data_IF_299729342089
#
_entry.id   IF_299729342089
#
_cell.length_a   1.000
_cell.length_b   1.000
_cell.length_c   1.000
_cell.angle_alpha   90.00
_cell.angle_beta   90.00
_cell.angle_gamma   90.00
#
_symmetry.space_group_name_H-M   'P 1'
#
loop_
_entity.id
_entity.type
_entity.pdbx_description
1 polymer ?
#
# COMPACT_ATOMS: atom_id res chain seq x y z
N UNK A 1 13.39 -10.74 -34.86
CA UNK A 1 13.08 -10.90 -33.54
C UNK A 1 12.46 -9.54 -32.73
N UNK A 2 11.60 -9.56 -32.29
CA UNK A 2 11.11 -8.56 -31.96
C UNK A 2 11.40 -8.66 -30.27
N UNK A 3 12.07 -8.22 -29.66
CA UNK A 3 12.41 -8.29 -28.26
C UNK A 3 11.04 -7.54 -27.38
N UNK A 4 10.45 -8.19 -26.66
CA UNK A 4 8.85 -8.12 -26.00
C UNK A 4 9.79 -6.93 -24.84
N UNK A 5 9.60 -6.17 -24.60
CA UNK A 5 9.48 -5.03 -23.52
C UNK A 5 8.85 -6.25 -22.14
N UNK A 6 9.48 -6.70 -20.97
CA UNK A 6 9.03 -6.43 -19.90
C UNK A 6 7.21 -5.65 -19.25
N UNK A 7 6.52 -6.11 -18.96
CA UNK A 7 5.62 -5.42 -17.86
C UNK A 7 6.23 -4.45 -17.61
N UNK A 8 6.30 -3.31 -17.40
CA UNK A 8 6.42 -2.03 -16.01
C UNK A 8 6.09 -2.60 -15.06
N UNK A 9 6.46 -3.07 -14.20
CA UNK A 9 6.40 -3.39 -12.71
C UNK A 9 5.63 -1.56 -12.58
N UNK A 10 5.04 -1.47 -12.19
CA UNK A 10 4.07 -0.35 -12.10
C UNK A 10 4.85 0.35 -10.89
N UNK A 11 5.92 0.81 -11.26
CA UNK A 11 6.88 1.76 -10.16
C UNK A 11 5.69 2.79 -9.68
N UNK A 12 5.28 2.60 -8.30
CA UNK A 12 4.04 3.87 -8.07
C UNK A 12 4.33 5.17 -7.94
N UNK A 13 3.77 6.06 -8.49
CA UNK A 13 4.55 7.41 -9.05
C UNK A 13 4.78 8.11 -7.76
N UNK A 14 6.18 8.37 -8.53
CA UNK A 14 6.76 9.51 -7.32
C UNK A 14 5.93 10.85 -6.30
N UNK A 15 5.66 10.68 -5.10
CA UNK A 15 4.75 11.49 -4.73
C UNK A 15 5.46 12.19 -4.45
N UNK A 16 5.71 13.41 -5.45
CA UNK A 16 6.48 14.62 -5.15
C UNK A 16 5.07 16.03 -5.41
N UNK A 17 5.52 16.57 -4.42
CA UNK A 17 4.67 18.27 -5.01
C UNK A 17 3.14 18.47 -4.43
N UNK A 18 2.36 17.61 -5.34
CA UNK A 18 0.58 18.04 -5.44
C UNK A 18 -0.20 16.50 -5.63
N UNK A 19 0.34 15.79 -5.96
CA UNK A 19 -0.31 13.95 -6.15
C UNK A 19 -0.77 13.61 -4.53
N UNK A 20 -0.18 13.74 -3.61
CA UNK A 20 -0.17 13.16 -2.49
C UNK A 20 -0.98 13.59 -1.51
N UNK A 21 -1.44 12.77 -0.30
CA UNK A 21 -2.40 13.04 0.94
C UNK A 21 -1.67 14.64 1.50
N UNK A 22 -2.63 15.52 1.90
CA UNK A 22 -2.62 16.37 2.71
C UNK A 22 -1.51 16.54 3.91
N UNK A 23 -0.10 16.81 3.91
CA UNK A 23 0.34 16.81 5.31
C UNK A 23 1.71 15.91 4.87
N UNK A 24 1.52 14.89 3.78
CA UNK A 24 2.47 14.07 3.52
C UNK A 24 3.90 14.02 3.22
N UNK A 25 4.49 15.16 3.97
CA UNK A 25 5.75 15.79 3.58
C UNK A 25 6.70 14.78 3.61
N UNK A 26 8.43 15.46 3.91
CA UNK A 26 9.69 13.70 3.78
C UNK A 26 9.50 13.50 5.42
N UNK A 27 9.08 13.98 6.08
CA UNK A 27 9.30 13.41 7.78
C UNK A 27 8.03 12.39 7.56
N UNK A 28 7.07 12.65 7.13
CA UNK A 28 5.91 11.69 7.60
C UNK A 28 6.37 10.39 6.71
N UNK A 29 6.79 10.78 5.23
CA UNK A 29 6.93 8.99 4.86
C UNK A 29 8.38 8.79 5.27
N UNK A 30 9.97 9.14 6.07
CA UNK A 30 10.49 8.36 6.74
C UNK A 30 9.90 7.93 7.82
N UNK A 31 8.87 7.96 8.87
CA UNK A 31 8.64 7.61 9.58
C UNK A 31 7.81 6.46 8.56
N UNK A 32 7.18 6.43 7.89
CA UNK A 32 6.05 5.28 7.64
C UNK A 32 7.16 4.41 6.77
N UNK A 33 8.00 4.07 6.39
CA UNK A 33 9.42 3.95 5.77
C UNK A 33 9.32 2.72 7.15
N UNK A 34 9.64 3.31 8.45
CA UNK A 34 10.30 2.13 8.96
C UNK A 34 9.10 1.43 10.44
N UNK A 35 7.73 1.68 9.43
CA UNK A 35 6.73 1.33 9.88
C UNK A 35 6.54 -0.38 9.94
N UNK A 36 6.55 -1.25 10.47
CA UNK A 36 6.02 -2.86 10.47
C UNK A 36 5.15 -2.81 10.18
N UNK A 37 3.40 -2.49 11.03
CA UNK A 37 2.29 -2.60 9.52
C UNK A 37 2.26 -2.21 8.34
N UNK A 38 1.36 -2.73 7.26
CA UNK A 38 1.58 -2.79 6.32
C UNK A 38 0.40 -2.09 5.69
N UNK A 39 1.59 -0.46 5.42
CA UNK A 39 0.16 0.76 4.97
C UNK A 39 0.38 0.88 3.36
N UNK A 40 -0.80 0.79 3.35
CA UNK A 40 -1.57 0.78 1.29
C UNK A 40 -2.47 2.78 1.54
N UNK A 41 -1.99 3.25 1.04
CA UNK A 41 -2.20 4.54 0.46
C UNK A 41 -3.45 4.78 -0.68
N UNK A 42 -4.65 5.00 -0.59
CA UNK A 42 -5.49 5.06 -2.03
C UNK A 42 -5.82 6.55 -2.00
N UNK A 43 -6.23 7.13 -3.19
CA UNK A 43 -6.58 8.28 -3.59
C UNK A 43 -7.97 8.36 -3.17
N UNK A 44 -8.78 9.42 -3.46
CA UNK A 44 -10.09 9.25 -3.67
C UNK A 44 -11.02 8.73 -4.32
N UNK A 45 -10.69 8.31 -5.58
CA UNK A 45 -10.93 7.13 -6.60
C UNK A 45 -10.83 6.09 -5.78
N UNK A 46 -9.78 5.44 -5.13
CA UNK A 46 -9.37 4.25 -4.62
C UNK A 46 -8.35 3.43 -5.54
N UNK A 47 -7.46 4.32 -5.86
CA UNK A 47 -6.12 4.09 -6.36
C UNK A 47 -5.44 3.85 -5.79
N UNK A 48 -4.60 2.85 -6.03
CA UNK A 48 -3.02 2.89 -4.96
C UNK A 48 -2.56 3.74 -5.72
N UNK A 49 -2.10 4.48 -4.94
CA UNK A 49 -0.95 6.05 -5.08
C UNK A 49 0.38 5.76 -4.27
N UNK A 50 0.21 5.00 -2.78
CA UNK A 50 1.37 4.42 -2.11
C UNK A 50 1.31 3.39 -1.48
N UNK A 51 2.76 2.59 -1.08
CA UNK A 51 2.74 1.75 -0.03
C UNK A 51 4.07 1.88 0.51
N UNK A 52 4.26 1.38 1.86
CA UNK A 52 5.29 1.32 2.57
C UNK A 52 5.90 -0.61 2.76
N UNK A 53 7.57 -0.23 2.79
CA UNK A 53 8.00 -1.03 2.50
C UNK A 53 7.39 -2.57 2.99
N UNK A 54 6.82 -3.04 4.51
CA UNK A 54 5.64 -3.80 5.10
C UNK A 54 4.96 -4.08 4.25
N UNK A 55 4.40 -3.01 3.12
CA UNK A 55 3.29 -3.64 2.62
C UNK A 55 4.03 -3.99 1.38
N UNK A 56 4.88 -3.41 0.38
CA UNK A 56 5.63 -4.22 -0.70
C UNK A 56 6.15 -5.26 -0.66
N UNK A 57 6.69 -5.61 0.65
CA UNK A 57 7.35 -6.93 1.24
C UNK A 57 5.99 -8.19 1.59
N UNK A 58 5.05 -8.04 2.04
CA UNK A 58 3.47 -8.58 2.11
C UNK A 58 3.24 -8.87 0.73
N UNK A 59 3.16 -7.52 -0.23
CA UNK A 59 2.39 -7.31 -1.79
C UNK A 59 3.69 -8.82 -2.30
N UNK A 60 4.98 -8.74 -2.24
CA UNK A 60 6.08 -8.93 -3.66
C UNK A 60 5.75 -8.36 -4.71
N UNK A 61 5.81 -8.96 -5.57
CA UNK A 61 5.65 -9.05 -6.77
C UNK A 61 3.89 -9.05 -7.32
N UNK A 62 3.03 -9.50 -6.67
CA UNK A 62 1.56 -9.44 -6.72
C UNK A 62 0.98 -7.78 -6.27
N UNK A 63 0.04 -7.71 -7.36
CA UNK A 63 -0.97 -7.00 -7.29
C UNK A 63 -2.19 -6.85 -6.17
N UNK A 64 -1.94 -6.49 -4.77
CA UNK A 64 -2.66 -5.73 -3.83
C UNK A 64 -4.17 -5.27 -4.21
N UNK A 65 -5.16 -6.14 -3.96
CA UNK A 65 -6.66 -5.89 -4.15
C UNK A 65 -7.46 -5.80 -2.83
N UNK A 66 -7.69 -4.40 -2.98
CA UNK A 66 -8.25 -3.98 -1.68
C UNK A 66 -9.98 -3.82 -1.43
N UNK A 67 -10.62 -4.41 -0.59
CA UNK A 67 -11.70 -4.75 -0.69
C UNK A 67 -12.33 -4.48 0.66
N UNK A 68 -13.18 -3.30 0.45
CA UNK A 68 -14.16 -2.73 1.79
C UNK A 68 -14.77 -3.69 2.36
N UNK A 69 -14.93 -3.77 3.27
CA UNK A 69 -16.14 -4.40 4.00
C UNK A 69 -17.47 -3.52 5.17
N UNK A 70 -16.66 -2.71 5.86
CA UNK A 70 -17.29 -1.74 6.52
C UNK A 70 -16.87 0.04 6.23
N UNK A 71 -17.16 0.87 6.23
CA UNK A 71 -16.33 2.08 6.57
C UNK A 71 -14.82 2.20 7.31
N UNK A 72 -14.29 1.55 8.34
CA UNK A 72 -13.36 1.45 9.02
C UNK A 72 -12.58 0.17 8.61
N UNK A 73 -13.06 -0.77 8.25
CA UNK A 73 -12.83 -2.23 7.65
C UNK A 73 -12.84 -2.71 6.60
N UNK A 74 -11.98 -3.68 5.87
CA UNK A 74 -11.67 -4.43 4.73
C UNK A 74 -11.17 -5.66 4.75
N UNK A 75 -10.27 -6.27 3.60
CA UNK A 75 -9.06 -6.85 3.18
C UNK A 75 -8.15 -6.32 2.59
N UNK A 76 -6.86 -6.71 2.51
CA UNK A 76 -6.08 -6.84 1.39
C UNK A 76 -5.76 -7.99 1.23
N UNK A 77 -6.45 -8.38 -0.49
CA UNK A 77 -6.03 -9.37 -0.97
C UNK A 77 -4.71 -9.41 -1.51
N UNK A 78 -3.93 -10.58 -1.45
CA UNK A 78 -2.36 -10.23 -2.09
C UNK A 78 -2.26 -12.11 -2.81
N UNK A 79 -1.88 -12.49 -3.96
CA UNK A 79 -1.83 -13.76 -4.29
C UNK A 79 -2.52 -14.53 -3.96
N UNK A 80 -4.11 -14.55 -3.91
CA UNK A 80 -5.57 -14.30 -3.21
C UNK A 80 -5.55 -15.27 -1.84
N UNK A 81 -4.73 -14.39 -1.01
CA UNK A 81 -4.66 -14.37 0.65
C UNK A 81 -4.83 -13.26 0.57
N UNK A 82 -6.72 -13.27 1.87
CA UNK A 82 -6.98 -12.12 2.26
C UNK A 82 -6.32 -12.35 3.31
N UNK A 83 -6.12 -10.28 4.29
CA UNK A 83 -5.67 -10.27 5.18
C UNK A 83 -6.23 -9.22 5.42
N UNK A 84 -6.91 -9.23 7.06
CA UNK A 84 -7.59 -8.37 7.72
C UNK A 84 -7.36 -6.79 7.33
N UNK A 85 -7.41 -5.86 7.75
CA UNK A 85 -6.95 -4.42 7.04
C UNK A 85 -7.88 -3.41 7.69
N UNK A 86 -7.24 -2.59 8.30
CA UNK A 86 -8.56 -1.54 9.21
C UNK A 86 -8.22 -0.35 8.41
N UNK A 87 -8.97 0.19 7.63
CA UNK A 87 -9.35 1.63 6.70
C UNK A 87 -9.51 2.82 7.81
N UNK A 88 -9.06 3.78 7.67
CA UNK A 88 -8.75 4.78 7.99
C UNK A 88 -8.81 5.96 6.48
N UNK A 89 -10.11 6.99 6.56
CA UNK A 89 -10.38 7.89 5.72
C UNK A 89 -9.49 8.78 5.89
N UNK A 90 -8.89 9.79 5.23
CA UNK A 90 -7.79 10.56 5.75
C UNK A 90 -8.25 12.19 4.79
N UNK A 91 -8.30 13.29 4.79
CA UNK A 91 -8.45 14.54 4.14
C UNK A 91 -8.26 14.70 2.94
N UNK A 92 -9.16 15.36 2.01
CA UNK A 92 -8.83 14.78 0.54
C UNK A 92 -9.67 13.68 -0.34
N UNK A 93 -10.57 12.76 0.95
CA UNK A 93 -11.34 11.64 0.52
C UNK A 93 -9.92 10.39 0.15
N UNK A 94 -8.83 10.78 0.62
CA UNK A 94 -7.44 9.73 0.89
C UNK A 94 -7.90 8.17 2.21
N UNK A 95 -7.43 7.32 1.53
CA UNK A 95 -7.64 6.51 2.45
C UNK A 95 -6.12 5.29 3.01
N UNK A 96 -6.30 5.56 4.11
CA UNK A 96 -5.15 4.34 4.45
C UNK A 96 -5.57 3.45 5.08
N UNK A 97 -4.97 2.07 4.74
CA UNK A 97 -5.20 1.04 4.76
C UNK A 97 -4.34 0.39 5.81
N UNK A 98 -4.37 -0.51 6.73
CA UNK A 98 -3.16 -0.88 7.68
C UNK A 98 -3.75 -2.38 7.58
N UNK A 99 -2.95 -3.28 6.75
CA UNK A 99 -2.48 -4.65 7.72
C UNK A 99 -1.50 -4.53 8.99
N UNK A 100 -1.90 -5.46 9.92
CA UNK A 100 -0.98 -5.14 11.03
C UNK A 100 0.16 -6.20 11.13
N UNK A 101 1.03 -6.13 11.81
CA UNK A 101 1.72 -6.67 11.03
C UNK A 101 2.50 -8.17 11.71
N UNK A 102 1.26 -8.66 12.57
CA UNK A 102 1.09 -10.13 12.91
C UNK A 102 0.56 -10.65 11.75
N UNK A 103 -0.18 -10.41 11.04
CA UNK A 103 -0.05 -10.19 9.26
C UNK A 103 0.49 -11.03 8.49
N UNK A 104 1.44 -9.70 8.52
CA UNK A 104 2.47 -9.59 7.14
C UNK A 104 3.52 -11.03 7.50
N UNK A 105 4.11 -11.74 6.78
CA UNK A 105 4.83 -12.24 6.51
C UNK A 105 6.33 -11.76 6.62
N UNK A 106 6.96 -12.28 7.91
CA UNK A 106 8.28 -11.91 8.53
C UNK A 106 9.05 -12.80 7.73
N UNK A 107 9.84 -12.22 6.68
CA UNK A 107 10.69 -12.89 6.09
C UNK A 107 12.35 -13.28 6.71
N UNK A 108 12.14 -14.38 7.25
CA UNK A 108 13.19 -14.81 8.06
C UNK A 108 14.68 -14.80 7.64
N UNK A 109 15.41 -13.93 7.56
CA UNK A 109 17.07 -13.83 6.96
C UNK A 109 17.47 -14.80 8.35
N UNK A 110 17.70 -15.73 7.42
CA UNK A 110 18.97 -17.11 8.24
C UNK A 110 19.95 -16.74 7.82
#
# INVERSE_FOLDING_TARGET
MVSRPAPASAALPPMTGEDGPPGFDAFGRAVLEDVRDAVFLTDAEGALRWANPAARTLTGSAEPRLHPIAETSGHVEVAGHKRPARIRALPGGWHAWTVPAEDVPQRHVG
#
